data_IF_825532393705
#
_entry.id   IF_825532393705
#
_cell.length_a   1.000
_cell.length_b   1.000
_cell.length_c   1.000
_cell.angle_alpha   90.00
_cell.angle_beta   90.00
_cell.angle_gamma   90.00
#
_symmetry.space_group_name_H-M   'P 1'
#
loop_
_entity.id
_entity.type
_entity.pdbx_description
1 polymer ?
#
# COMPACT_ATOMS: atom_id res chain seq x y z
N UNK A 1 -10.22 -40.29 31.61
CA UNK A 1 -10.89 -39.14 31.06
C UNK A 1 -9.88 -37.82 31.61
N UNK A 2 -9.37 -37.56 29.68
CA UNK A 2 -8.91 -36.21 29.96
C UNK A 2 -9.67 -35.52 28.75
N UNK A 3 -10.70 -35.12 29.14
CA UNK A 3 -11.19 -34.04 28.32
C UNK A 3 -10.86 -32.85 28.02
N UNK A 4 -9.56 -32.65 27.03
CA UNK A 4 -8.63 -31.24 26.64
C UNK A 4 -10.01 -30.73 25.99
N UNK A 5 -11.36 -30.60 26.71
CA UNK A 5 -12.01 -29.38 25.92
C UNK A 5 -10.96 -28.36 25.77
N UNK A 6 -10.87 -28.07 24.30
CA UNK A 6 -10.50 -27.20 23.19
C UNK A 6 -11.52 -26.04 23.86
N UNK A 7 -11.22 -24.83 24.53
CA UNK A 7 -11.61 -23.54 24.77
C UNK A 7 -11.76 -23.02 22.99
N UNK A 8 -12.86 -22.81 22.60
CA UNK A 8 -13.01 -21.98 21.55
C UNK A 8 -12.98 -20.58 21.95
N UNK A 9 -11.28 -20.72 21.96
CA UNK A 9 -10.81 -19.10 22.13
C UNK A 9 -11.75 -18.51 20.91
N UNK A 10 -12.15 -17.22 21.52
CA UNK A 10 -13.07 -15.92 21.07
C UNK A 10 -12.19 -15.18 20.51
N UNK A 11 -12.03 -15.80 18.82
CA UNK A 11 -11.41 -15.01 17.90
C UNK A 11 -12.24 -13.52 17.48
N UNK A 12 -11.02 -12.47 17.95
CA UNK A 12 -11.89 -10.91 17.40
C UNK A 12 -10.94 -10.81 16.27
N UNK A 13 -11.61 -9.60 15.40
CA UNK A 13 -10.72 -9.00 14.51
C UNK A 13 -10.79 -7.35 14.69
N UNK A 14 -9.22 -7.26 14.64
CA UNK A 14 -8.73 -5.92 14.70
C UNK A 14 -8.33 -5.25 13.57
N UNK A 15 -8.60 -4.20 13.12
CA UNK A 15 -8.16 -2.81 12.05
C UNK A 15 -7.33 -2.67 12.34
N UNK A 16 -6.00 -2.52 11.36
CA UNK A 16 -4.70 -1.59 12.11
C UNK A 16 -4.34 -0.32 10.76
N UNK A 17 -4.75 0.31 10.72
CA UNK A 17 -4.69 1.48 9.90
C UNK A 17 -2.96 1.84 9.85
N UNK A 18 -2.74 2.50 8.62
CA UNK A 18 -1.16 2.89 8.35
C UNK A 18 -1.54 4.43 7.63
N UNK A 19 -0.17 5.40 7.94
CA UNK A 19 -0.75 6.86 7.21
C UNK A 19 -1.42 7.00 6.09
N UNK A 20 -1.15 5.89 4.85
CA UNK A 20 -1.98 6.54 3.93
C UNK A 20 -3.72 6.16 3.58
N UNK A 21 -3.88 5.93 4.66
CA UNK A 21 -5.21 5.23 5.11
C UNK A 21 -5.33 4.03 4.51
N UNK A 22 -4.44 3.27 4.60
CA UNK A 22 -4.23 1.81 3.95
C UNK A 22 -4.73 0.63 5.54
N UNK A 23 -5.67 0.12 5.63
CA UNK A 23 -6.12 -0.74 6.54
C UNK A 23 -5.84 -2.72 6.76
N UNK A 24 -5.49 -2.90 7.30
CA UNK A 24 -5.28 -4.83 7.44
C UNK A 24 -6.57 -5.26 9.05
N UNK A 25 -6.47 -6.26 8.59
CA UNK A 25 -6.94 -6.76 9.48
C UNK A 25 -6.69 -7.89 10.07
N UNK A 26 -6.26 -8.06 11.33
CA UNK A 26 -5.89 -9.12 12.16
C UNK A 26 -7.12 -9.64 13.08
N UNK A 27 -6.68 -11.03 13.09
CA UNK A 27 -7.17 -11.94 13.93
C UNK A 27 -6.54 -12.24 15.00
N UNK A 28 -7.03 -12.48 16.28
CA UNK A 28 -6.20 -12.26 17.35
C UNK A 28 -7.25 -12.89 18.55
N UNK A 29 -6.73 -13.64 19.41
CA UNK A 29 -7.12 -14.61 20.43
C UNK A 29 -7.81 -13.33 21.28
N UNK A 30 -9.15 -13.75 22.08
CA UNK A 30 -9.25 -12.92 23.56
C UNK A 30 -8.63 -13.49 24.54
N UNK A 31 -7.82 -13.31 25.64
CA UNK A 31 -6.61 -14.15 26.43
C UNK A 31 -7.29 -13.77 28.06
N UNK A 32 -8.36 -12.84 28.24
CA UNK A 32 -9.11 -12.52 29.18
C UNK A 32 -10.43 -11.99 28.82
N UNK A 33 -11.45 -11.43 30.02
CA UNK A 33 -12.86 -10.78 30.23
C UNK A 33 -12.45 -9.43 29.17
N UNK A 34 -12.33 -10.03 27.68
CA UNK A 34 -12.62 -8.80 26.30
C UNK A 34 -10.95 -8.13 26.54
N UNK A 35 -9.74 -8.73 26.79
CA UNK A 35 -8.66 -8.41 26.56
C UNK A 35 -8.21 -8.97 25.07
N UNK A 36 -7.32 -8.00 24.26
CA UNK A 36 -6.22 -8.55 23.40
C UNK A 36 -4.92 -8.13 23.76
N UNK A 37 -3.70 -9.44 23.15
CA UNK A 37 -2.15 -9.03 23.01
C UNK A 37 -2.39 -7.67 22.19
N UNK A 38 -1.00 -6.73 22.70
CA UNK A 38 -0.79 -5.53 21.88
C UNK A 38 0.27 -6.36 20.67
N UNK A 39 1.00 -7.49 21.72
CA UNK A 39 1.83 -7.80 20.53
C UNK A 39 1.59 -8.91 19.67
N UNK A 40 0.16 -9.30 19.96
CA UNK A 40 -0.19 -10.59 19.11
C UNK A 40 -0.56 -9.44 17.42
N UNK A 41 -1.65 -8.34 17.87
CA UNK A 41 -1.76 -7.47 16.90
C UNK A 41 -0.84 -6.88 16.07
N UNK A 42 0.31 -6.59 16.60
CA UNK A 42 1.65 -5.46 16.20
C UNK A 42 2.34 -7.09 15.24
N UNK A 43 2.55 -8.10 16.06
CA UNK A 43 3.32 -9.06 14.63
C UNK A 43 2.46 -9.44 13.61
N UNK A 44 0.84 -9.71 14.29
CA UNK A 44 0.68 -10.32 12.95
C UNK A 44 -0.03 -9.08 11.44
N UNK A 45 -0.13 -7.57 12.10
CA UNK A 45 -0.18 -6.45 11.51
C UNK A 45 1.07 -6.28 10.70
N UNK A 46 2.43 -6.36 11.49
CA UNK A 46 3.97 -6.15 10.65
C UNK A 46 4.28 -7.20 9.11
N UNK A 47 3.65 -8.44 9.94
CA UNK A 47 3.61 -9.74 9.00
C UNK A 47 2.58 -9.08 7.46
N UNK A 48 1.47 -8.69 7.80
CA UNK A 48 0.31 -8.72 6.85
C UNK A 48 0.80 -7.71 5.62
N UNK A 49 1.70 -6.86 6.22
CA UNK A 49 2.35 -5.83 5.82
C UNK A 49 3.76 -5.89 5.10
N UNK A 50 4.40 -6.88 5.36
CA UNK A 50 5.38 -7.60 4.56
C UNK A 50 6.78 -7.01 5.11
N UNK A 51 6.98 -6.59 6.41
CA UNK A 51 7.54 -6.10 7.02
C UNK A 51 8.50 -7.39 7.67
N UNK A 52 10.11 -6.97 7.10
CA UNK A 52 11.03 -7.35 7.95
C UNK A 52 10.80 -7.28 9.37
N UNK A 53 11.45 -8.75 10.00
CA UNK A 53 11.40 -8.82 11.44
C UNK A 53 12.32 -8.30 12.07
N UNK A 54 13.12 -7.89 11.29
CA UNK A 54 14.28 -7.01 12.01
C UNK A 54 13.68 -5.76 12.16
N UNK A 55 13.17 -5.02 10.87
CA UNK A 55 12.21 -3.30 11.19
C UNK A 55 11.51 -3.88 11.39
N UNK A 56 10.81 -4.57 12.11
CA UNK A 56 9.30 -4.55 12.69
C UNK A 56 9.10 -3.54 14.27
N UNK A 57 10.35 -3.92 14.87
CA UNK A 57 11.01 -3.36 15.88
C UNK A 57 11.01 -2.05 16.12
N UNK A 58 10.89 -1.00 14.74
CA UNK A 58 11.21 -0.37 15.04
C UNK A 58 9.44 0.59 14.30
N UNK A 59 8.88 0.14 14.72
CA UNK A 59 7.23 0.07 14.30
C UNK A 59 6.57 -0.11 15.15
N UNK A 60 5.52 0.78 15.91
CA UNK A 60 4.69 0.46 17.11
C UNK A 60 3.28 0.84 16.73
N UNK A 61 2.11 -0.03 17.44
CA UNK A 61 1.07 0.00 17.96
C UNK A 61 0.60 1.72 18.55
N UNK A 62 -0.36 2.47 17.98
CA UNK A 62 -0.39 3.73 18.82
C UNK A 62 -2.09 3.50 18.42
N UNK A 63 -2.82 3.91 19.39
CA UNK A 63 -4.34 4.21 19.42
C UNK A 63 -5.18 5.58 19.89
N UNK A 64 -5.80 6.34 19.18
CA UNK A 64 -6.38 7.48 19.79
C UNK A 64 -6.47 7.80 18.16
N UNK A 65 -7.66 9.48 18.58
CA UNK A 65 -7.99 10.15 17.60
C UNK A 65 -6.64 11.48 17.13
N UNK A 66 -7.21 12.31 16.39
CA UNK A 66 -6.53 13.50 16.64
C UNK A 66 -5.80 13.76 17.19
N UNK A 67 -6.48 14.08 18.44
CA UNK A 67 -6.03 15.04 19.61
C UNK A 67 -5.27 14.43 20.78
N UNK A 68 -5.42 12.82 20.65
CA UNK A 68 -4.40 11.98 21.36
C UNK A 68 -3.89 10.95 21.02
N UNK A 69 -2.72 10.86 20.46
CA UNK A 69 -1.97 9.58 20.59
C UNK A 69 -1.70 8.91 21.14
N UNK A 70 -2.01 7.89 21.93
CA UNK A 70 -0.99 6.71 23.03
C UNK A 70 -0.20 5.76 22.39
N UNK A 71 0.91 5.90 22.02
CA UNK A 71 2.01 4.57 21.92
C UNK A 71 1.58 3.34 22.62
N UNK A 72 1.03 1.70 22.62
CA UNK A 72 0.88 0.85 22.79
C UNK A 72 1.91 0.12 22.64
N UNK A 73 2.37 -0.53 24.17
CA UNK A 73 3.32 -1.24 24.18
C UNK A 73 3.17 -3.42 24.25
N UNK A 74 4.16 -3.77 23.31
CA UNK A 74 3.92 -5.21 22.59
C UNK A 74 3.81 -6.02 23.91
N UNK A 75 4.29 -5.55 25.08
CA UNK A 75 3.76 -6.27 26.47
C UNK A 75 2.61 -6.36 27.03
N UNK A 76 1.58 -5.43 26.58
CA UNK A 76 0.27 -4.75 27.38
C UNK A 76 -0.72 -5.48 26.26
N UNK A 77 -1.72 -5.32 27.18
CA UNK A 77 -3.21 -6.14 26.53
C UNK A 77 -4.16 -4.81 26.25
N UNK A 78 -4.69 -4.64 25.74
CA UNK A 78 -6.09 -3.59 25.60
C UNK A 78 -7.71 -4.41 25.04
N UNK A 79 -8.73 -3.41 25.39
CA UNK A 79 -9.69 -4.58 25.32
C UNK A 79 -10.64 -4.10 23.96
N UNK A 80 -10.94 -5.66 23.15
CA UNK A 80 -11.04 -5.90 21.96
C UNK A 80 -11.90 -4.89 21.12
N UNK A 81 -12.72 -3.87 22.01
CA UNK A 81 -13.45 -2.56 21.38
C UNK A 81 -12.45 -1.49 21.33
N UNK A 82 -11.73 -1.61 21.41
CA UNK A 82 -10.43 -0.14 21.64
C UNK A 82 -10.46 -0.13 19.54
N UNK A 83 -10.72 1.36 19.26
CA UNK A 83 -10.99 1.71 17.78
C UNK A 83 -9.73 2.30 17.55
N UNK A 84 -9.52 2.55 16.50
CA UNK A 84 -8.47 3.39 15.69
C UNK A 84 -6.99 3.33 16.61
N UNK A 85 -7.04 1.89 15.56
CA UNK A 85 -5.34 1.53 16.24
C UNK A 85 -4.38 1.92 14.58
N UNK A 86 -3.70 2.19 15.32
CA UNK A 86 -2.22 2.82 13.48
C UNK A 86 -1.23 2.06 13.75
N UNK A 87 -0.40 1.45 12.98
CA UNK A 87 0.60 1.38 13.10
C UNK A 87 1.69 2.19 12.41
N UNK A 88 3.05 2.85 13.16
CA UNK A 88 3.84 3.89 12.73
C UNK A 88 5.13 3.56 13.48
N UNK A 89 6.02 4.28 12.59
CA UNK A 89 7.51 4.36 12.75
C UNK A 89 7.54 5.17 13.96
N UNK A 90 8.47 5.10 14.93
CA UNK A 90 8.47 5.42 16.67
C UNK A 90 10.02 5.28 16.53
N UNK A 91 10.85 5.17 15.99
CA UNK A 91 12.57 5.44 15.65
C UNK A 91 12.69 6.79 14.88
N UNK A 92 13.32 7.61 15.67
CA UNK A 92 13.73 9.07 15.24
C UNK A 92 15.18 8.80 14.78
N UNK A 93 15.95 8.13 14.66
CA UNK A 93 17.36 7.82 14.25
C UNK A 93 17.85 7.65 12.86
N UNK A 94 18.34 8.88 12.22
CA UNK A 94 18.63 8.67 11.06
C UNK A 94 19.33 7.40 10.07
N UNK A 95 20.55 6.83 11.11
CA UNK A 95 21.14 6.05 10.07
C UNK A 95 20.25 4.57 10.28
N UNK A 96 19.53 4.50 11.33
CA UNK A 96 18.76 3.07 11.30
C UNK A 96 17.63 3.76 10.23
N UNK A 97 17.07 4.95 10.55
CA UNK A 97 15.79 4.85 9.21
C UNK A 97 16.41 4.80 7.80
N UNK A 98 17.85 5.19 7.43
CA UNK A 98 18.55 4.94 6.23
C UNK A 98 18.79 3.63 5.80
N UNK A 99 19.15 2.81 6.98
CA UNK A 99 18.59 1.52 6.46
C UNK A 99 17.26 0.62 6.28
N UNK A 100 16.85 0.81 7.28
CA UNK A 100 15.20 0.52 7.08
C UNK A 100 14.86 1.22 5.29
N UNK A 101 14.65 2.14 4.98
CA UNK A 101 15.01 2.55 3.58
C UNK A 101 15.10 1.62 2.90
N UNK A 102 16.72 1.00 3.00
CA UNK A 102 17.14 0.38 1.87
C UNK A 102 17.06 -0.52 1.59
N UNK A 103 16.94 -1.34 2.83
CA UNK A 103 16.53 -3.29 3.31
C UNK A 103 15.37 -3.79 3.06
N UNK A 104 14.56 -2.68 3.32
CA UNK A 104 12.64 -3.16 3.88
C UNK A 104 11.81 -2.51 2.72
N UNK A 105 11.39 -2.81 1.59
CA UNK A 105 10.44 -2.14 0.65
C UNK A 105 9.42 -1.52 1.75
N UNK A 106 8.72 -2.60 2.64
CA UNK A 106 7.80 -2.12 3.31
C UNK A 106 7.90 -1.38 4.42
N UNK A 107 9.23 -1.46 4.71
CA UNK A 107 9.63 -0.49 6.05
C UNK A 107 9.19 1.20 4.83
N UNK A 108 10.52 1.17 3.84
CA UNK A 108 10.43 2.34 3.17
C UNK A 108 9.23 2.90 2.81
N UNK A 109 8.33 1.96 2.36
CA UNK A 109 6.90 3.35 1.66
C UNK A 109 6.01 3.25 3.24
N UNK A 110 6.25 2.77 4.12
CA UNK A 110 5.44 3.19 5.40
C UNK A 110 5.85 4.53 5.86
N UNK A 111 7.52 4.61 5.95
CA UNK A 111 8.12 5.51 6.10
C UNK A 111 7.65 6.77 5.70
N UNK A 112 7.85 6.27 4.39
CA UNK A 112 7.95 7.65 3.26
C UNK A 112 6.06 8.05 3.16
N UNK A 113 5.34 7.20 3.18
CA UNK A 113 3.70 7.78 3.90
C UNK A 113 3.55 8.33 4.68
N UNK A 114 4.04 8.14 6.20
CA UNK A 114 4.02 9.06 6.91
C UNK A 114 4.98 10.41 6.73
N UNK A 115 5.45 10.27 6.62
CA UNK A 115 6.48 11.77 5.94
C UNK A 115 5.55 12.34 5.28
N UNK A 116 4.77 11.73 3.86
CA UNK A 116 4.14 12.62 3.03
C UNK A 116 3.03 13.02 3.74
N UNK A 117 2.27 12.00 4.64
CA UNK A 117 1.03 12.48 5.60
C UNK A 117 1.38 14.03 6.59
N UNK A 118 2.37 13.67 7.08
CA UNK A 118 3.30 15.20 7.67
C UNK A 118 3.60 15.97 7.12
N UNK A 119 3.73 16.06 5.71
CA UNK A 119 4.15 17.14 5.18
C UNK A 119 2.56 17.95 4.62
N UNK A 120 1.69 16.97 4.03
CA UNK A 120 0.45 17.16 3.67
C UNK A 120 -0.51 18.15 5.03
N UNK A 121 -0.04 17.57 6.51
CA UNK A 121 -0.95 18.31 7.30
C UNK A 121 0.27 18.96 8.04
N UNK A 122 1.11 19.32 7.30
CA UNK A 122 1.96 21.17 7.95
C UNK A 122 2.65 20.68 9.03
N UNK A 123 2.74 19.36 9.48
CA UNK A 123 4.06 19.14 10.75
C UNK A 123 5.03 18.77 10.41
N UNK A 124 5.31 18.97 9.01
CA UNK A 124 6.79 19.13 8.71
C UNK A 124 6.86 19.65 7.34
N UNK A 125 7.64 20.77 8.27
CA UNK A 125 7.97 21.93 7.12
C UNK A 125 9.29 21.83 6.21
N UNK A 126 8.95 21.58 4.91
CA UNK A 126 9.74 21.80 3.64
C UNK A 126 10.42 23.09 3.62
N UNK A 127 11.73 23.47 2.84
CA UNK A 127 12.15 24.70 2.22
C UNK A 127 12.08 23.79 1.01
N UNK A 128 12.19 25.32 0.47
CA UNK A 128 11.83 25.03 -1.39
C UNK A 128 12.07 24.63 -1.96
N UNK A 129 13.61 24.41 -2.17
CA UNK A 129 14.34 23.50 -2.57
C UNK A 129 14.24 22.08 -2.50
N UNK A 130 13.57 21.61 -1.19
CA UNK A 130 13.37 20.62 -0.96
C UNK A 130 11.89 20.20 -1.31
N UNK A 131 11.03 21.15 -1.92
CA UNK A 131 9.66 20.99 -2.68
C UNK A 131 9.76 20.81 -3.61
N UNK A 132 11.01 21.44 -4.59
CA UNK A 132 11.02 21.36 -5.84
C UNK A 132 12.20 19.71 -6.59
N UNK A 133 12.82 19.50 -5.68
CA UNK A 133 13.74 18.40 -5.66
C UNK A 133 12.44 17.02 -5.31
N UNK A 134 11.18 17.00 -4.80
CA UNK A 134 10.28 15.90 -4.41
C UNK A 134 9.68 15.96 -5.80
N UNK A 135 8.45 17.32 -6.27
CA UNK A 135 8.26 17.72 -7.42
C UNK A 135 8.62 16.70 -8.53
N UNK A 136 9.82 16.74 -8.50
CA UNK A 136 10.90 16.50 -9.69
C UNK A 136 11.04 14.83 -9.84
N UNK A 137 10.81 14.09 -8.42
CA UNK A 137 11.24 12.68 -8.19
C UNK A 137 9.50 12.18 -8.49
N UNK A 138 8.27 12.77 -8.08
CA UNK A 138 7.04 12.67 -7.87
C UNK A 138 6.41 12.98 -9.57
N UNK A 139 7.23 13.55 -10.63
CA UNK A 139 7.07 13.86 -12.00
C UNK A 139 6.33 12.41 -12.77
N UNK A 140 6.17 11.30 -12.08
CA UNK A 140 5.88 9.76 -12.98
C UNK A 140 4.68 9.53 -11.63
N UNK A 141 3.92 10.48 -11.58
CA UNK A 141 2.07 10.12 -11.19
C UNK A 141 1.49 10.26 -12.65
N UNK A 142 1.17 8.81 -12.92
CA UNK A 142 0.55 9.11 -14.58
C UNK A 142 -0.93 8.87 -13.80
N UNK A 143 -1.54 9.29 -14.07
CA UNK A 143 -3.11 9.97 -13.77
C UNK A 143 -3.30 8.39 -14.59
N UNK A 144 -4.67 7.94 -14.30
CA UNK A 144 -5.30 7.08 -15.22
C UNK A 144 -6.03 7.04 -16.55
N UNK A 145 -6.54 8.44 -15.85
CA UNK A 145 -6.94 9.46 -17.26
C UNK A 145 -5.98 9.81 -18.28
N UNK A 146 -4.95 9.92 -18.24
CA UNK A 146 -4.17 10.34 -18.66
C UNK A 146 -2.83 9.17 -19.69
N UNK A 147 -3.40 7.62 -19.45
CA UNK A 147 -2.91 6.48 -19.77
C UNK A 147 -3.47 6.38 -21.20
N UNK A 148 -3.04 6.26 -22.12
CA UNK A 148 -3.92 5.61 -23.61
C UNK A 148 -3.60 4.47 -23.60
N UNK A 149 -2.61 3.61 -23.33
CA UNK A 149 -2.27 1.93 -23.44
C UNK A 149 -1.11 1.90 -22.92
N UNK A 150 -1.40 -0.22 -22.56
CA UNK A 150 0.30 -0.70 -21.82
C UNK A 150 -0.02 -1.71 -23.39
N UNK A 151 1.61 -2.34 -22.84
CA UNK A 151 2.02 -3.25 -23.65
C UNK A 151 3.06 -4.28 -22.67
N UNK A 152 2.36 -5.67 -22.61
CA UNK A 152 3.40 -6.50 -22.10
C UNK A 152 4.51 -7.40 -23.15
N UNK A 153 5.57 -6.87 -23.05
CA UNK A 153 6.52 -8.15 -23.60
C UNK A 153 7.14 -8.82 -22.74
N UNK A 154 6.56 -10.27 -22.66
CA UNK A 154 6.93 -11.02 -22.19
C UNK A 154 7.91 -11.67 -21.88
N UNK A 155 8.59 -11.95 -23.38
CA UNK A 155 9.92 -12.34 -23.56
C UNK A 155 10.98 -11.17 -22.85
N UNK A 156 11.00 -10.05 -22.25
CA UNK A 156 11.68 -8.89 -22.28
C UNK A 156 11.59 -8.62 -20.42
N UNK A 157 10.53 -9.07 -20.30
CA UNK A 157 9.84 -8.97 -18.65
C UNK A 157 9.78 -7.04 -18.54
N UNK A 158 9.24 -6.76 -19.40
CA UNK A 158 8.72 -5.13 -19.77
C UNK A 158 7.36 -5.28 -19.41
N UNK A 159 7.18 -3.84 -18.60
CA UNK A 159 5.74 -3.40 -19.28
C UNK A 159 5.67 -2.05 -19.13
N UNK A 160 5.37 -1.83 -20.60
CA UNK A 160 5.39 -0.10 -21.13
C UNK A 160 3.63 0.69 -21.13
N UNK A 161 4.11 1.66 -20.06
CA UNK A 161 2.85 2.39 -20.38
C UNK A 161 2.81 3.84 -21.05
N UNK A 162 1.73 3.70 -22.19
CA UNK A 162 1.87 5.10 -23.07
C UNK A 162 1.38 5.93 -22.41
N UNK A 163 1.42 7.16 -22.05
CA UNK A 163 0.42 8.22 -21.61
C UNK A 163 0.49 9.66 -22.34
N UNK A 164 -0.63 10.60 -22.52
CA UNK A 164 -0.64 11.51 -22.86
C UNK A 164 -0.02 13.01 -21.39
N UNK A 165 0.95 13.94 -21.63
CA UNK A 165 1.04 14.84 -20.19
C UNK A 165 0.23 15.85 -20.22
N UNK A 166 -0.02 16.60 -19.20
CA UNK A 166 -1.03 17.78 -19.41
C UNK A 166 -0.19 18.97 -20.23
N UNK A 167 -0.08 19.20 -21.41
CA UNK A 167 -0.07 19.64 -22.46
C UNK A 167 0.11 18.61 -24.07
N UNK A 168 -0.12 17.73 -24.39
CA UNK A 168 -0.73 17.13 -25.57
C UNK A 168 0.69 15.55 -25.63
N UNK A 169 1.65 16.33 -24.78
CA UNK A 169 2.92 16.06 -25.07
C UNK A 169 2.83 14.16 -25.09
N UNK A 170 3.17 13.39 -25.99
CA UNK A 170 2.83 11.42 -26.14
C UNK A 170 4.50 11.30 -24.82
N UNK A 171 4.29 10.41 -23.97
CA UNK A 171 5.31 10.02 -23.18
C UNK A 171 4.78 8.70 -23.32
N UNK A 172 6.07 8.00 -22.57
CA UNK A 172 6.33 6.62 -22.30
C UNK A 172 7.16 6.27 -20.80
N UNK A 173 6.13 5.67 -20.20
CA UNK A 173 7.23 4.60 -18.65
C UNK A 173 7.38 3.27 -19.31
N UNK A 174 8.66 2.57 -19.37
CA UNK A 174 9.17 1.51 -19.20
C UNK A 174 9.28 0.96 -17.72
N UNK A 175 8.37 -0.23 -17.31
CA UNK A 175 9.26 -0.86 -16.19
C UNK A 175 9.62 -2.39 -16.76
N UNK A 176 10.71 -2.42 -16.07
CA UNK A 176 11.59 -3.95 -16.25
C UNK A 176 11.17 -4.57 -14.55
N UNK A 177 10.64 -5.96 -15.07
CA UNK A 177 9.97 -6.57 -13.73
C UNK A 177 9.73 -7.92 -14.53
N UNK A 178 9.89 -9.01 -13.52
CA UNK A 178 9.60 -10.35 -13.47
C UNK A 178 7.96 -10.60 -13.22
N UNK A 179 7.33 -9.86 -12.59
CA UNK A 179 6.01 -10.39 -12.17
C UNK A 179 5.17 -9.51 -13.26
N UNK A 180 5.59 -9.25 -14.52
CA UNK A 180 4.76 -8.57 -16.01
C UNK A 180 3.67 -9.67 -15.29
N UNK A 181 3.05 -10.26 -15.37
CA UNK A 181 2.20 -11.30 -15.31
C UNK A 181 1.14 -10.88 -13.71
N UNK A 182 1.52 -10.50 -13.19
CA UNK A 182 0.95 -9.85 -12.17
C UNK A 182 0.44 -8.34 -12.13
N UNK A 183 1.18 -7.74 -12.10
CA UNK A 183 0.93 -6.16 -12.46
C UNK A 183 -0.11 -6.36 -13.32
N UNK A 184 -0.02 -7.34 -14.83
CA UNK A 184 -1.36 -7.45 -15.82
C UNK A 184 -2.59 -7.51 -14.74
N UNK A 185 -2.40 -8.52 -13.81
CA UNK A 185 -3.54 -9.82 -13.21
C UNK A 185 -4.15 -7.78 -11.75
N UNK A 186 -3.76 -7.10 -11.90
CA UNK A 186 -3.79 -6.07 -11.08
C UNK A 186 -4.27 -4.41 -11.74
N UNK A 187 -3.82 -4.80 -12.95
CA UNK A 187 -3.87 -3.44 -13.64
C UNK A 187 -5.89 -4.02 -14.26
N UNK A 188 -5.93 -5.04 -14.74
CA UNK A 188 -7.48 -5.40 -15.56
C UNK A 188 -8.27 -5.89 -14.36
N UNK A 189 -7.94 -5.85 -12.39
CA UNK A 189 -8.63 -5.63 -11.49
C UNK A 189 -9.38 -4.51 -11.74
N UNK A 190 -8.24 -3.38 -11.39
CA UNK A 190 -8.45 -1.79 -11.03
C UNK A 190 -9.04 -1.15 -12.40
N UNK A 191 -9.01 -1.71 -14.01
CA UNK A 191 -10.09 -1.55 -15.07
C UNK A 191 -11.23 -2.00 -14.47
N UNK A 192 -11.52 -2.91 -14.35
CA UNK A 192 -12.90 -3.55 -13.54
C UNK A 192 -13.80 -3.03 -12.85
N UNK A 193 -12.69 -2.84 -11.93
CA UNK A 193 -13.25 -1.60 -10.69
C UNK A 193 -13.94 -0.17 -10.80
N UNK A 194 -12.85 -0.06 -11.91
CA UNK A 194 -13.27 1.93 -12.56
C UNK A 194 -14.46 1.75 -13.49
N UNK A 195 -14.73 0.28 -14.35
CA UNK A 195 -16.08 0.00 -15.08
C UNK A 195 -17.12 -0.11 -13.90
N UNK A 196 -16.92 -0.23 -13.04
CA UNK A 196 -18.58 -0.85 -12.02
C UNK A 196 -19.32 0.49 -11.79
N UNK A 197 -17.63 1.34 -11.02
CA UNK A 197 -18.31 2.68 -10.87
C UNK A 197 -18.28 3.79 -11.75
N UNK A 198 -18.46 3.84 -12.96
CA UNK A 198 -18.70 4.39 -13.56
C UNK A 198 -19.16 4.01 -15.16
N UNK A 199 -20.65 4.13 -14.99
CA UNK A 199 -21.63 3.10 -16.02
C UNK A 199 -21.89 3.83 -16.95
N UNK A 200 -21.45 4.55 -17.25
CA UNK A 200 -21.57 5.55 -18.52
C UNK A 200 -20.46 5.71 -19.56
N UNK A 201 -19.09 4.93 -19.54
CA UNK A 201 -18.15 4.86 -19.90
C UNK A 201 -17.87 3.50 -20.84
N UNK A 202 -17.00 3.90 -21.72
CA UNK A 202 -16.74 2.31 -22.91
C UNK A 202 -16.57 1.18 -22.52
N UNK A 203 -16.83 0.38 -22.15
CA UNK A 203 -16.63 -1.10 -21.67
C UNK A 203 -15.35 -1.58 -22.50
N UNK A 204 -14.57 -2.50 -21.86
CA UNK A 204 -13.27 -2.93 -21.96
C UNK A 204 -13.75 -4.53 -22.40
N UNK A 205 -13.17 -4.43 -23.46
CA UNK A 205 -14.21 -6.05 -24.46
C UNK A 205 -12.26 -6.65 -25.21
N UNK A 206 -12.75 -7.92 -25.17
CA UNK A 206 -11.22 -8.58 -25.90
C UNK A 206 -10.84 -8.19 -27.06
N UNK A 207 -11.42 -7.81 -27.95
CA UNK A 207 -11.66 -7.23 -28.85
C UNK A 207 -10.57 -6.10 -28.84
N UNK A 208 -9.91 -5.56 -27.82
CA UNK A 208 -9.39 -4.55 -27.43
C UNK A 208 -7.79 -5.07 -27.03
N UNK A 209 -7.74 -6.20 -27.07
CA UNK A 209 -6.49 -6.76 -26.68
C UNK A 209 -5.77 -7.49 -28.25
N UNK A 210 -4.50 -6.76 -28.12
CA UNK A 210 -3.79 -7.40 -29.45
C UNK A 210 -2.42 -8.12 -29.05
N UNK A 211 -2.15 -9.44 -29.62
CA UNK A 211 -1.20 -9.49 -29.52
C UNK A 211 -0.36 -9.90 -30.99
N UNK A 212 1.06 -9.12 -31.17
CA UNK A 212 1.93 -9.01 -32.24
C UNK A 212 2.36 -10.56 -32.23
N UNK A 213 3.26 -11.61 -33.39
CA UNK A 213 3.96 -12.52 -33.25
C UNK A 213 5.03 -12.49 -32.47
N UNK A 214 6.21 -11.10 -32.03
CA UNK A 214 6.83 -11.27 -30.81
C UNK A 214 6.30 -11.59 -29.76
N UNK A 215 5.01 -11.83 -29.21
CA UNK A 215 4.03 -12.44 -28.14
C UNK A 215 4.63 -10.67 -26.76
N UNK A 216 4.35 -9.99 -27.58
CA UNK A 216 3.99 -8.31 -26.95
C UNK A 216 2.02 -8.32 -27.22
N UNK A 217 1.77 -8.30 -26.17
CA UNK A 217 0.39 -7.80 -26.23
C UNK A 217 0.22 -6.27 -25.34
N UNK A 218 -0.93 -6.03 -26.40
CA UNK A 218 -1.06 -4.42 -26.11
C UNK A 218 -2.65 -4.20 -25.61
N UNK A 219 -3.01 -3.68 -25.01
CA UNK A 219 -4.07 -3.02 -24.44
C UNK A 219 -4.86 -1.85 -24.28
N UNK A 220 -5.81 -1.30 -24.56
CA UNK A 220 -5.76 0.07 -24.95
C UNK A 220 -6.69 0.68 -24.20
N UNK A 221 -6.80 1.71 -23.61
CA UNK A 221 -7.60 2.48 -22.06
C UNK A 221 -8.84 3.25 -22.97
N UNK A 222 -10.00 2.38 -22.90
CA UNK A 222 -10.76 2.72 -23.38
C UNK A 222 -11.67 3.47 -22.54
N UNK A 223 -11.49 3.65 -21.39
CA UNK A 223 -12.33 4.48 -20.46
C UNK A 223 -12.28 5.75 -20.04
N UNK A 224 -10.99 6.31 -20.60
CA UNK A 224 -10.73 7.45 -21.06
C UNK A 224 -10.31 7.93 -22.44
N UNK A 225 -10.69 6.87 -23.39
CA UNK A 225 -11.08 7.43 -24.85
C UNK A 225 -11.49 8.29 -25.64
N UNK A 226 -11.36 9.33 -25.26
CA UNK A 226 -12.36 10.77 -26.00
C UNK A 226 -11.80 11.13 -27.43
#
# INVERSE_FOLDING_TARGET
MMSTDVELQNLVKVRVSTADGNEVQVTVPVVREKEISVGDIHMKACDCLGLNRTSSKWFSLFCGGEESIKRLSTGTFIHHSSQDIYLKKWCFNKEIEEQLIKDDQAACHLVYTEAKTAIKKGLLVMSDEQMEKLEDNFSTIIEWKHLKMWLIHRGLSQLTFLFVSPGDREGTVVIETCQCEYALAAILEIVKELQMSSPCKSFYYSSMISTNEEGTTSYENVLFSE
#
